data_IF_380265490045
#
_entry.id   IF_380265490045
#
_cell.length_a   1.000
_cell.length_b   1.000
_cell.length_c   1.000
_cell.angle_alpha   90.00
_cell.angle_beta   90.00
_cell.angle_gamma   90.00
#
_symmetry.space_group_name_H-M   'P 1'
#
loop_
_entity.id
_entity.type
_entity.pdbx_description
1 polymer ?
#
# COMPACT_ATOMS: atom_id res chain seq x y z
N UNK A 1 -16.39 22.22 -7.28
CA UNK A 1 -16.27 20.66 -6.25
C UNK A 1 -15.94 19.66 -7.62
N UNK A 2 -14.67 18.90 -7.40
CA UNK A 2 -14.36 18.58 -8.55
C UNK A 2 -13.96 17.11 -7.51
N UNK A 3 -14.66 16.32 -7.49
CA UNK A 3 -14.97 14.72 -7.26
C UNK A 3 -14.68 14.05 -8.18
N UNK A 4 -13.22 14.11 -8.04
CA UNK A 4 -12.21 12.93 -8.83
C UNK A 4 -12.86 11.35 -8.85
N UNK A 5 -14.01 10.66 -9.76
CA UNK A 5 -14.00 9.34 -9.13
C UNK A 5 -13.46 8.67 -8.49
N UNK A 6 -13.52 7.74 -7.66
CA UNK A 6 -12.61 6.92 -7.16
C UNK A 6 -12.40 5.56 -8.28
N UNK A 7 -11.74 5.70 -9.16
CA UNK A 7 -11.19 4.89 -10.34
C UNK A 7 -10.86 3.41 -9.39
N UNK A 8 -10.29 3.19 -8.19
CA UNK A 8 -10.66 1.58 -7.66
C UNK A 8 -10.53 1.70 -6.40
N UNK A 9 -11.77 0.75 -5.87
CA UNK A 9 -11.99 0.77 -4.43
C UNK A 9 -10.69 -0.45 -3.73
N UNK A 10 -10.07 0.47 -2.74
CA UNK A 10 -9.29 -0.52 -2.75
C UNK A 10 -9.81 -1.73 -1.37
N UNK A 11 -11.12 -1.60 -0.88
CA UNK A 11 -11.40 -2.04 0.25
C UNK A 11 -11.73 -3.70 -0.18
N UNK A 12 -11.12 -4.77 0.91
CA UNK A 12 -10.64 -6.36 0.80
C UNK A 12 -9.18 -6.61 0.05
N UNK A 13 -8.53 -5.24 -0.82
CA UNK A 13 -7.79 -5.82 -1.33
C UNK A 13 -6.26 -6.01 -0.80
N UNK A 14 -5.57 -7.24 -1.22
CA UNK A 14 -3.99 -7.36 -0.90
C UNK A 14 -3.33 -6.25 -1.61
N UNK A 15 -2.24 -5.97 -1.38
CA UNK A 15 -1.26 -4.65 -1.94
C UNK A 15 -0.09 -4.86 -1.26
N UNK A 16 0.61 -5.08 -2.41
CA UNK A 16 2.16 -5.26 -2.16
C UNK A 16 2.57 -4.43 -2.39
N UNK A 17 3.80 -3.12 -0.86
CA UNK A 17 4.43 -2.45 -2.02
C UNK A 17 6.40 -2.70 -2.03
N UNK A 18 6.74 -3.07 -3.20
CA UNK A 18 7.75 -3.20 -3.54
C UNK A 18 8.59 -1.87 -2.68
N UNK A 19 9.84 -2.35 -2.34
CA UNK A 19 10.62 -1.16 -1.55
C UNK A 19 10.17 -0.56 -0.25
N UNK A 20 9.03 -1.13 0.05
CA UNK A 20 8.26 -0.73 1.43
C UNK A 20 9.37 -0.04 2.57
N UNK A 21 10.39 -0.15 2.64
CA UNK A 21 11.62 0.60 3.72
C UNK A 21 12.15 1.59 3.26
N UNK A 22 12.13 2.45 1.94
CA UNK A 22 12.46 3.47 1.10
C UNK A 22 11.99 4.62 1.92
N UNK A 23 12.28 5.69 1.46
CA UNK A 23 11.75 7.16 1.37
C UNK A 23 9.91 6.94 1.10
N UNK A 24 9.86 6.53 -0.40
CA UNK A 24 8.55 6.31 -0.75
C UNK A 24 7.83 5.05 -0.73
N UNK A 25 8.16 4.20 -0.48
CA UNK A 25 7.69 2.91 0.06
C UNK A 25 6.98 3.33 1.80
N UNK A 26 7.61 3.47 2.19
CA UNK A 26 7.38 3.84 3.87
C UNK A 26 6.08 4.75 3.70
N UNK A 27 5.98 5.69 3.10
CA UNK A 27 5.28 6.95 3.15
C UNK A 27 3.69 6.50 2.38
N UNK A 28 3.46 5.28 1.33
CA UNK A 28 2.77 4.25 0.84
C UNK A 28 1.97 3.80 2.27
N UNK A 29 2.98 2.64 2.53
CA UNK A 29 2.64 1.84 3.52
C UNK A 29 1.55 2.48 4.75
N UNK A 30 2.31 3.92 5.15
CA UNK A 30 1.44 4.74 5.87
C UNK A 30 0.55 5.14 5.51
N UNK A 31 0.37 5.71 4.78
CA UNK A 31 -0.82 5.90 3.95
C UNK A 31 -1.81 4.88 3.78
N UNK A 32 -1.91 4.00 3.42
CA UNK A 32 -2.51 2.94 3.01
C UNK A 32 -3.19 1.86 4.41
N UNK A 33 -1.72 2.08 5.25
CA UNK A 33 -2.26 1.42 6.24
C UNK A 33 -3.53 2.06 6.74
N UNK A 34 -4.35 3.43 6.57
CA UNK A 34 -5.38 4.22 7.23
C UNK A 34 -5.90 3.80 5.97
N UNK A 35 -6.11 2.99 5.32
CA UNK A 35 -7.23 2.30 3.84
C UNK A 35 -7.47 0.75 4.34
N UNK A 36 -9.09 0.65 4.45
CA UNK A 36 -9.57 -1.26 4.36
C UNK A 36 -9.31 -1.85 3.17
N UNK A 37 -7.43 -1.89 3.00
CA UNK A 37 -6.86 -3.16 2.50
C UNK A 37 -6.14 -3.95 3.27
N UNK A 38 -5.28 -4.99 3.21
CA UNK A 38 -4.40 -5.82 3.61
C UNK A 38 -2.86 -5.20 2.96
N UNK A 39 -1.94 -4.95 3.84
CA UNK A 39 -0.47 -4.56 3.22
C UNK A 39 0.00 -5.96 3.21
N UNK A 40 1.08 -5.90 2.30
CA UNK A 40 1.29 -7.23 1.96
C UNK A 40 2.95 -6.97 1.83
N UNK A 41 3.99 -6.68 3.29
CA UNK A 41 5.58 -6.50 2.93
C UNK A 41 5.87 -7.55 3.41
N UNK A 42 6.82 -7.94 2.18
CA UNK A 42 7.92 -9.33 2.16
C UNK A 42 9.18 -8.57 3.11
N UNK A 43 9.64 -9.21 4.52
CA UNK A 43 10.46 -9.07 4.71
C UNK A 43 12.02 -9.32 3.79
N UNK A 44 12.73 -8.18 3.78
CA UNK A 44 14.58 -8.58 3.18
C UNK A 44 14.75 -9.79 3.56
N UNK A 45 14.75 -10.63 4.47
CA UNK A 45 14.92 -11.64 4.91
C UNK A 45 14.40 -12.73 4.45
N UNK A 46 13.73 -12.99 3.54
CA UNK A 46 12.67 -13.96 3.48
C UNK A 46 12.35 -14.18 1.72
N UNK A 47 13.36 -13.72 0.95
CA UNK A 47 13.93 -13.61 -0.21
C UNK A 47 14.63 -14.22 -0.73
N UNK A 48 15.16 -15.42 -0.42
CA UNK A 48 16.61 -16.11 -1.20
C UNK A 48 16.17 -15.58 -2.63
#
# INVERSE_FOLDING_TARGET
>A
MNEAPILYDLAGKRIWVAGHRGLVGSALVRRLASERCTLVTVERGTLD
#
